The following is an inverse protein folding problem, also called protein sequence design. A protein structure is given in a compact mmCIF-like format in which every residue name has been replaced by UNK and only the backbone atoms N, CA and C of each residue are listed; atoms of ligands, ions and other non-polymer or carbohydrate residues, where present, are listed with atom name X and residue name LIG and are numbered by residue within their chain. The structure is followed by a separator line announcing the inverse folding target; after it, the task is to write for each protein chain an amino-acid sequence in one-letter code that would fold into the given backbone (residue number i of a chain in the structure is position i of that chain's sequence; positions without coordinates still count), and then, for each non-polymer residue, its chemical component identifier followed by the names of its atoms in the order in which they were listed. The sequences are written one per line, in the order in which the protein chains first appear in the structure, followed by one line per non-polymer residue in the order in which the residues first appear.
data_IF_543374430029
#
_entry.id   IF_543374430029
#
_cell.length_a   1.000
_cell.length_b   1.000
_cell.length_c   1.000
_cell.angle_alpha   90.00
_cell.angle_beta   90.00
_cell.angle_gamma   90.00
#
_symmetry.space_group_name_H-M   'P 1'
#
loop_
_entity.id
_entity.type
_entity.pdbx_description
1 polymer ?
#
# COMPACT_ATOMS: atom_id res chain seq x y z
N UNK A 1 64.97 -10.57 -61.37
CA UNK A 1 64.27 -9.56 -61.65
C UNK A 1 63.19 -8.66 -60.41
N UNK A 2 63.78 -7.12 -61.34
CA UNK A 2 62.72 -6.01 -60.14
C UNK A 2 61.09 -5.84 -60.94
N UNK A 3 60.65 -5.46 -59.36
CA UNK A 3 59.18 -4.82 -59.15
C UNK A 3 58.71 -3.57 -59.97
N UNK A 4 57.50 -2.92 -59.65
CA UNK A 4 56.59 -2.70 -58.52
C UNK A 4 54.92 -2.28 -58.47
N UNK A 5 54.70 -2.30 -57.05
CA UNK A 5 53.17 -1.39 -57.12
C UNK A 5 51.82 -1.70 -57.59
N UNK A 6 50.98 -1.41 -57.04
CA UNK A 6 50.11 -0.66 -55.50
C UNK A 6 48.80 -0.83 -55.42
N UNK A 7 47.99 -0.69 -54.52
CA UNK A 7 47.91 0.29 -53.29
C UNK A 7 46.74 -0.13 -52.84
N UNK A 8 46.58 0.03 -51.28
CA UNK A 8 45.69 0.04 -50.67
C UNK A 8 45.05 1.18 -50.34
N UNK A 9 43.53 1.81 -50.65
CA UNK A 9 43.21 2.57 -50.20
C UNK A 9 41.72 2.72 -49.32
N UNK A 10 41.39 2.28 -47.68
CA UNK A 10 40.22 2.75 -47.38
C UNK A 10 39.96 3.79 -47.49
N UNK A 11 38.47 3.79 -47.90
CA UNK A 11 37.97 5.26 -48.10
C UNK A 11 37.28 5.50 -46.52
N UNK A 12 37.36 6.66 -46.32
CA UNK A 12 37.28 7.20 -44.49
C UNK A 12 35.58 7.99 -45.05
N UNK A 13 34.87 7.71 -44.06
CA UNK A 13 33.68 8.36 -44.30
C UNK A 13 33.49 8.89 -42.61
N UNK A 14 33.90 10.04 -42.52
CA UNK A 14 33.63 11.44 -41.91
C UNK A 14 32.52 11.49 -40.86
N UNK A 15 32.53 10.80 -39.35
CA UNK A 15 31.44 11.34 -38.50
C UNK A 15 32.15 12.53 -37.59
N UNK A 16 31.79 13.57 -37.82
CA UNK A 16 31.71 14.53 -36.97
C UNK A 16 31.55 14.55 -35.48
N UNK A 17 32.20 14.43 -34.46
CA UNK A 17 31.91 14.71 -32.86
C UNK A 17 32.08 15.57 -32.61
N UNK A 18 30.90 16.68 -32.30
CA UNK A 18 30.73 18.22 -31.86
C UNK A 18 31.10 17.76 -30.18
N UNK A 19 31.65 17.67 -29.24
CA UNK A 19 31.37 18.05 -28.19
C UNK A 19 31.69 18.99 -27.51
N UNK A 20 30.11 19.76 -27.14
CA UNK A 20 29.93 21.38 -26.39
C UNK A 20 29.43 20.58 -24.91
N UNK A 21 30.57 21.28 -24.30
CA UNK A 21 30.03 21.30 -22.90
C UNK A 21 29.65 22.53 -22.77
N UNK A 22 28.36 22.25 -21.79
CA UNK A 22 27.63 23.20 -21.27
C UNK A 22 27.22 22.76 -20.14
N UNK A 23 27.59 23.90 -18.54
CA UNK A 23 27.72 23.60 -17.38
C UNK A 23 26.16 24.34 -16.66
N UNK A 24 25.29 23.98 -15.57
CA UNK A 24 23.76 24.01 -15.37
C UNK A 24 23.74 25.74 -14.91
N UNK A 25 22.41 26.18 -15.37
CA UNK A 25 21.86 27.20 -14.56
C UNK A 25 20.33 27.69 -15.80
N UNK A 26 19.37 27.15 -15.11
CA UNK A 26 18.21 28.23 -15.25
C UNK A 26 16.76 27.47 -14.25
N UNK A 27 16.23 27.68 -13.50
CA UNK A 27 15.33 27.30 -12.99
C UNK A 27 14.15 28.01 -13.93
N UNK A 28 12.88 27.61 -14.53
CA UNK A 28 12.20 28.43 -14.77
C UNK A 28 10.77 27.12 -14.92
N UNK A 29 9.38 27.78 -14.96
CA UNK A 29 8.88 27.01 -14.39
C UNK A 29 7.99 25.86 -15.03
N UNK A 30 7.34 25.01 -14.38
CA UNK A 30 6.43 23.68 -14.86
C UNK A 30 5.46 24.21 -15.20
N UNK A 31 5.31 24.44 -17.04
CA UNK A 31 3.61 24.54 -17.85
C UNK A 31 3.34 22.76 -17.51
N UNK A 32 2.60 22.31 -17.29
CA UNK A 32 1.94 21.14 -17.25
C UNK A 32 1.59 20.79 -18.82
N UNK A 33 1.95 19.78 -19.57
CA UNK A 33 1.84 19.04 -20.46
C UNK A 33 0.85 18.18 -20.51
N UNK A 34 -0.24 18.11 -21.02
CA UNK A 34 -1.34 16.86 -20.90
C UNK A 34 -0.90 15.37 -20.97
N UNK A 35 -0.63 14.73 -20.59
CA UNK A 35 -0.33 13.37 -20.45
C UNK A 35 -1.45 12.44 -21.35
N UNK A 36 -1.43 11.49 -22.76
CA UNK A 36 -2.13 10.82 -22.86
C UNK A 36 -2.29 9.49 -22.22
N UNK A 37 -3.95 9.81 -22.12
CA UNK A 37 -4.46 8.40 -20.91
C UNK A 37 -4.20 6.92 -21.55
N UNK A 38 -3.87 6.85 -20.26
CA UNK A 38 -4.00 5.20 -20.34
C UNK A 38 -4.42 4.76 -19.23
N UNK A 39 -5.36 4.02 -19.02
CA UNK A 39 -5.96 2.96 -18.22
C UNK A 39 -5.09 3.06 -16.91
N UNK A 40 -6.18 3.67 -16.03
CA UNK A 40 -5.26 3.30 -14.49
C UNK A 40 -5.48 2.03 -13.31
N UNK A 41 -4.04 1.69 -14.13
CA UNK A 41 -3.01 0.95 -12.51
C UNK A 41 -3.31 0.89 -11.34
N UNK A 42 -3.33 0.06 -10.56
CA UNK A 42 -3.07 0.13 -9.02
C UNK A 42 -1.65 0.64 -9.03
N UNK A 43 -1.98 1.32 -8.31
CA UNK A 43 -0.39 2.73 -8.00
C UNK A 43 0.85 1.83 -7.81
N UNK A 44 1.24 1.19 -8.58
CA UNK A 44 2.41 0.22 -8.58
C UNK A 44 3.57 1.91 -7.98
N UNK A 45 4.44 0.57 -7.29
CA UNK A 45 5.40 1.35 -6.59
C UNK A 45 6.39 1.51 -7.75
N UNK A 46 6.54 3.02 -8.26
CA UNK A 46 7.48 3.30 -9.32
C UNK A 46 8.75 2.87 -9.06
N UNK A 47 9.53 1.55 -9.34
CA UNK A 47 10.97 1.74 -9.57
C UNK A 47 10.75 0.68 -11.00
N UNK A 48 11.70 0.86 -11.52
CA UNK A 48 12.37 0.23 -12.95
C UNK A 48 12.52 -1.57 -12.68
N UNK A 49 12.41 -2.15 -11.60
CA UNK A 49 12.96 -3.44 -11.37
C UNK A 49 11.71 -4.02 -10.40
N UNK A 50 10.38 -3.61 -10.49
CA UNK A 50 9.26 -4.27 -9.86
C UNK A 50 8.57 -5.42 -10.57
N UNK A 51 8.23 -6.06 -9.12
CA UNK A 51 7.62 -7.88 -9.74
C UNK A 51 5.82 -7.18 -10.27
N UNK A 52 5.69 -8.04 -11.30
CA UNK A 52 4.37 -7.83 -12.24
C UNK A 52 3.09 -8.44 -11.61
N UNK A 53 2.55 -7.88 -10.47
CA UNK A 53 1.61 -9.35 -9.88
C UNK A 53 0.10 -8.68 -10.90
N UNK A 54 -0.96 -9.44 -11.15
CA UNK A 54 -2.45 -8.89 -11.01
C UNK A 54 -2.97 -7.96 -9.97
N UNK A 55 -3.57 -7.27 -10.90
CA UNK A 55 -4.16 -7.01 -9.51
C UNK A 55 -6.09 -7.60 -9.32
N UNK A 56 -6.30 -6.99 -7.96
CA UNK A 56 -7.30 -8.03 -6.91
C UNK A 56 -8.79 -6.77 -7.22
N UNK A 57 -9.48 -7.44 -8.27
CA UNK A 57 -10.48 -6.72 -8.47
C UNK A 57 -11.72 -6.30 -7.30
N UNK A 58 -11.62 -5.00 -7.39
CA UNK A 58 -12.91 -4.56 -5.93
C UNK A 58 -14.32 -5.17 -6.59
N UNK A 59 -14.77 -4.82 -7.75
CA UNK A 59 -16.12 -5.38 -8.91
C UNK A 59 -15.90 -5.88 -9.76
N UNK A 60 -16.71 -6.96 -10.48
CA UNK A 60 -16.47 -7.81 -11.56
C UNK A 60 -17.30 -6.84 -13.04
N UNK A 61 -16.99 -6.89 -13.76
CA UNK A 61 -17.77 -6.47 -15.14
C UNK A 61 -19.09 -7.19 -16.06
N UNK A 62 -20.36 -7.11 -15.43
CA UNK A 62 -20.90 -7.51 -16.14
C UNK A 62 -21.75 -6.98 -17.28
N UNK A 63 -20.69 -6.52 -17.86
CA UNK A 63 -21.51 -6.03 -19.35
C UNK A 63 -21.23 -7.22 -20.37
N UNK A 64 -21.56 -7.81 -19.97
CA UNK A 64 -21.54 -9.03 -21.41
C UNK A 64 -22.87 -10.15 -20.57
N UNK A 65 -23.28 -10.45 -19.94
CA UNK A 65 -24.18 -10.95 -19.23
C UNK A 65 -24.01 -12.57 -18.60
N UNK A 66 -22.44 -12.83 -18.51
CA UNK A 66 -21.79 -13.54 -17.45
C UNK A 66 -20.52 -13.02 -16.50
N UNK A 67 -20.70 -13.50 -15.18
CA UNK A 67 -19.68 -13.08 -14.63
C UNK A 67 -18.63 -14.37 -14.20
N UNK A 68 -17.76 -13.71 -15.34
CA UNK A 68 -16.75 -14.48 -15.18
C UNK A 68 -16.13 -14.07 -13.91
N UNK A 69 -15.31 -14.78 -12.40
CA UNK A 69 -14.34 -14.97 -11.93
C UNK A 69 -12.86 -14.71 -11.77
N UNK A 70 -12.33 -14.05 -10.52
CA UNK A 70 -10.87 -13.69 -10.73
C UNK A 70 -10.11 -14.76 -11.11
N UNK A 71 -9.17 -14.97 -12.82
CA UNK A 71 -8.70 -16.29 -12.36
C UNK A 71 -7.53 -16.30 -11.72
N UNK A 72 -7.12 -17.92 -10.99
CA UNK A 72 -5.83 -18.30 -10.49
C UNK A 72 -4.56 -17.28 -11.11
N UNK A 73 -4.02 -16.46 -10.10
CA UNK A 73 -2.83 -15.80 -10.17
C UNK A 73 -1.74 -17.24 -10.33
N UNK A 74 -0.46 -17.05 -11.23
CA UNK A 74 0.48 -17.92 -11.64
C UNK A 74 1.41 -17.33 -10.96
N UNK A 75 1.81 -16.00 -10.74
CA UNK A 75 2.96 -15.33 -10.44
C UNK A 75 2.69 -15.40 -8.56
N UNK A 76 4.02 -15.07 -8.52
CA UNK A 76 4.23 -15.62 -6.61
C UNK A 76 5.51 -14.34 -6.10
N UNK A 77 4.72 -13.47 -5.27
CA UNK A 77 5.71 -12.20 -4.53
C UNK A 77 7.36 -12.84 -4.40
N UNK A 78 8.07 -12.41 -4.77
CA UNK A 78 9.45 -12.40 -3.91
C UNK A 78 9.39 -11.67 -3.14
N UNK A 79 9.08 -10.71 -3.07
CA UNK A 79 10.01 -9.76 -1.86
C UNK A 79 8.02 -9.13 -0.74
N UNK A 80 8.39 -8.71 0.23
CA UNK A 80 7.48 -8.17 1.22
C UNK A 80 7.35 -6.82 0.68
N UNK A 81 5.62 -6.25 0.63
CA UNK A 81 5.39 -4.98 0.67
C UNK A 81 5.75 -4.38 2.21
N UNK A 82 5.74 -2.99 1.62
CA UNK A 82 6.01 -1.92 2.61
C UNK A 82 5.30 -1.67 3.75
N UNK A 83 3.56 -2.37 3.59
CA UNK A 83 2.75 -2.22 4.25
C UNK A 83 3.38 -2.82 6.21
N UNK A 84 3.69 -4.18 5.84
CA UNK A 84 4.05 -5.08 6.74
C UNK A 84 4.98 -4.72 7.60
N UNK A 85 6.22 -4.02 6.85
CA UNK A 85 6.97 -3.53 7.88
C UNK A 85 6.43 -1.92 8.39
N UNK A 86 5.17 -1.32 7.61
CA UNK A 86 5.35 0.25 8.07
C UNK A 86 4.24 0.18 9.51
N UNK A 87 4.02 -1.42 9.43
CA UNK A 87 3.04 -1.45 10.69
C UNK A 87 4.01 -2.52 11.97
N UNK A 88 5.03 -2.72 11.42
CA UNK A 88 6.35 -3.59 12.29
C UNK A 88 5.40 -4.67 12.68
N UNK A 89 5.17 -5.75 11.84
CA UNK A 89 4.20 -7.04 12.00
C UNK A 89 4.97 -8.21 12.07
N UNK A 90 6.15 -8.21 11.94
CA UNK A 90 7.67 -8.73 12.46
C UNK A 90 8.06 -8.83 14.60
N UNK A 91 7.69 -7.73 14.04
CA UNK A 91 7.89 -7.26 15.86
C UNK A 91 6.89 -7.30 17.07
N UNK A 92 5.00 -7.08 16.15
CA UNK A 92 4.00 -7.75 16.55
C UNK A 92 3.87 -9.16 17.32
N UNK A 93 4.34 -9.94 16.00
CA UNK A 93 4.29 -11.35 16.26
C UNK A 93 5.01 -12.06 17.24
N UNK A 94 5.84 -10.95 17.52
CA UNK A 94 6.65 -11.55 18.68
C UNK A 94 5.90 -11.57 20.08
N UNK A 95 5.06 -10.43 20.20
CA UNK A 95 4.41 -10.31 21.39
C UNK A 95 2.53 -10.80 21.72
N UNK A 96 2.05 -10.97 19.80
CA UNK A 96 0.99 -12.37 19.70
C UNK A 96 0.63 -12.32 18.04
N UNK A 97 0.04 -13.52 17.85
CA UNK A 97 -0.54 -13.06 16.09
C UNK A 97 -1.83 -13.82 16.43
N UNK A 98 -2.71 -12.99 17.68
CA UNK A 98 -3.79 -12.91 17.16
C UNK A 98 -4.96 -14.32 17.93
N UNK A 99 -4.08 -15.32 18.50
CA UNK A 99 -4.54 -16.44 19.04
C UNK A 99 -5.74 -16.45 19.57
N UNK A 100 -7.13 -17.20 19.74
CA UNK A 100 -8.06 -16.81 20.23
C UNK A 100 -8.89 -16.39 20.03
N UNK A 101 -8.75 -15.48 18.57
CA UNK A 101 -9.98 -14.42 18.14
C UNK A 101 -10.46 -15.25 17.05
N UNK A 102 -11.60 -14.31 16.93
CA UNK A 102 -12.27 -14.60 15.55
C UNK A 102 -12.95 -13.32 14.95
N UNK A 103 -12.04 -12.98 13.74
CA UNK A 103 -12.54 -11.44 13.15
C UNK A 103 -13.55 -12.24 12.00
N UNK A 104 -14.85 -11.40 12.17
CA UNK A 104 -15.81 -11.44 11.00
C UNK A 104 -15.30 -10.59 10.20
N UNK A 105 -15.08 -10.92 8.80
CA UNK A 105 -14.64 -10.42 7.37
C UNK A 105 -16.19 -10.05 6.77
N UNK A 106 -16.55 -9.19 6.50
CA UNK A 106 -17.72 -8.71 5.57
C UNK A 106 -17.33 -7.90 4.32
N UNK A 107 -17.32 -9.07 3.02
CA UNK A 107 -16.59 -8.62 1.82
C UNK A 107 -17.03 -9.18 0.63
N UNK A 108 -16.83 -9.35 0.11
CA UNK A 108 -17.64 -10.32 -1.04
C UNK A 108 -17.28 -12.08 -1.24
N UNK A 109 -17.40 -12.14 0.05
CA UNK A 109 -17.45 -13.94 0.61
C UNK A 109 -16.14 -14.05 0.76
N UNK A 110 -15.21 -15.32 1.33
CA UNK A 110 -13.98 -16.02 1.43
C UNK A 110 -14.26 -17.36 1.22
N UNK A 111 -13.37 -17.54 0.05
CA UNK A 111 -12.86 -18.70 0.38
C UNK A 111 -11.82 -19.79 1.35
N UNK A 112 -12.65 -20.87 2.01
CA UNK A 112 -12.04 -21.38 2.85
C UNK A 112 -11.13 -22.57 2.52
N UNK A 113 -11.20 -22.54 1.24
CA UNK A 113 -9.85 -23.34 0.69
C UNK A 113 -8.60 -22.90 0.25
N UNK A 114 -8.57 -21.28 0.21
CA UNK A 114 -7.37 -20.65 -0.15
C UNK A 114 -6.39 -20.79 0.29
N UNK A 115 -5.08 -21.02 -0.55
CA UNK A 115 -4.00 -21.32 -0.32
C UNK A 115 -3.23 -19.99 0.64
N UNK A 116 -2.58 -20.09 1.59
CA UNK A 116 -2.05 -19.47 3.07
C UNK A 116 -3.26 -19.32 3.88
N UNK A 117 -4.21 -19.70 3.86
CA UNK A 117 -5.29 -19.52 5.28
C UNK A 117 -5.63 -20.42 6.18
N UNK A 118 -4.58 -21.73 5.80
CA UNK A 118 -4.41 -22.97 6.24
C UNK A 118 -5.83 -23.55 7.43
N UNK A 119 -6.88 -23.61 7.18
CA UNK A 119 -8.32 -23.99 7.54
C UNK A 119 -8.66 -22.78 8.86
N UNK A 120 -8.35 -21.77 8.63
CA UNK A 120 -8.85 -20.81 9.44
C UNK A 120 -9.95 -20.24 9.35
N UNK A 121 -10.74 -20.24 7.97
CA UNK A 121 -11.86 -19.59 7.69
C UNK A 121 -12.67 -20.57 7.97
N UNK A 122 -13.61 -19.93 8.43
CA UNK A 122 -15.29 -20.49 8.44
C UNK A 122 -16.28 -19.93 7.08
N UNK A 123 -16.49 -19.99 6.34
CA UNK A 123 -17.41 -19.78 5.58
C UNK A 123 -18.95 -20.88 4.92
N UNK A 124 -19.60 -20.86 4.68
CA UNK A 124 -20.37 -21.45 4.23
C UNK A 124 -21.67 -20.88 3.24
N UNK A 125 -22.14 -21.78 2.25
CA UNK A 125 -23.67 -21.27 1.10
C UNK A 125 -22.74 -20.38 0.19
N UNK A 126 -23.29 -19.09 -0.05
CA UNK A 126 -22.58 -18.12 -0.60
C UNK A 126 -21.38 -17.49 -0.19
N UNK A 127 -21.24 -17.52 0.86
CA UNK A 127 -19.96 -16.65 1.34
C UNK A 127 -18.83 -17.28 1.53
N UNK A 128 -18.95 -18.64 0.70
CA UNK A 128 -17.67 -19.72 0.83
C UNK A 128 -17.60 -19.22 -0.64
N UNK A 129 -18.37 -18.53 -1.94
CA UNK A 129 -17.93 -18.63 -3.46
C UNK A 129 -17.21 -17.50 -3.69
N UNK A 130 -16.08 -16.97 -3.34
CA UNK A 130 -15.73 -15.83 -3.58
C UNK A 130 -15.28 -15.43 -5.28
N UNK A 131 -16.25 -15.11 -5.74
CA UNK A 131 -16.29 -14.72 -7.59
C UNK A 131 -15.09 -13.93 -7.60
N UNK A 132 -15.52 -12.41 -6.64
CA UNK A 132 -14.26 -11.55 -7.42
C UNK A 132 -13.12 -11.48 -6.38
N UNK A 133 -12.86 -12.36 -5.32
CA UNK A 133 -11.44 -12.95 -4.97
C UNK A 133 -11.05 -11.75 -4.08
N UNK A 134 -11.75 -10.55 -3.62
CA UNK A 134 -11.42 -9.39 -2.74
C UNK A 134 -11.91 -9.98 -1.16
N UNK A 135 -12.49 -10.26 -0.78
CA UNK A 135 -12.72 -11.06 0.93
C UNK A 135 -12.17 -12.34 1.18
N UNK A 136 -11.40 -12.75 -0.25
CA UNK A 136 -9.94 -13.63 0.69
C UNK A 136 -8.85 -13.40 0.19
N UNK A 137 -8.77 -12.25 -0.15
CA UNK A 137 -7.92 -11.41 -0.22
C UNK A 137 -7.18 -10.87 1.03
N UNK A 138 -8.60 -9.94 1.66
CA UNK A 138 -8.66 -9.76 2.76
C UNK A 138 -8.14 -10.19 3.92
N UNK A 139 -8.93 -11.58 3.75
CA UNK A 139 -8.46 -12.74 4.47
C UNK A 139 -7.12 -13.16 4.94
N UNK A 140 -6.44 -13.18 3.73
CA UNK A 140 -5.17 -12.99 3.74
C UNK A 140 -4.01 -11.90 4.74
N UNK A 141 -4.84 -10.56 4.28
CA UNK A 141 -4.44 -9.84 4.97
C UNK A 141 -4.33 -9.96 6.45
N UNK A 142 -5.78 -10.05 6.83
CA UNK A 142 -6.11 -10.22 8.59
C UNK A 142 -5.12 -11.55 9.23
N UNK A 143 -5.38 -12.62 8.41
CA UNK A 143 -4.85 -14.04 9.61
C UNK A 143 -4.06 -15.00 8.34
N UNK A 144 -3.48 -14.60 6.97
CA UNK A 144 -3.06 -15.22 6.22
C UNK A 144 -1.34 -16.07 6.50
N UNK A 145 -1.21 -17.11 7.05
CA UNK A 145 0.03 -18.09 7.52
C UNK A 145 1.38 -17.51 6.27
N UNK A 146 1.22 -16.93 5.40
CA UNK A 146 2.13 -16.33 3.94
C UNK A 146 2.35 -17.18 2.99
N UNK A 147 1.73 -18.61 3.33
CA UNK A 147 1.57 -19.62 1.92
C UNK A 147 2.67 -20.40 2.17
N UNK A 148 3.81 -20.83 2.83
CA UNK A 148 5.02 -20.99 3.17
C UNK A 148 6.18 -19.99 2.87
N UNK A 149 6.01 -18.59 3.02
CA UNK A 149 6.66 -17.34 3.05
C UNK A 149 6.04 -16.20 4.23
N UNK A 150 6.92 -16.78 5.30
CA UNK A 150 6.72 -16.24 6.49
C UNK A 150 6.47 -14.37 6.61
N UNK A 151 7.42 -14.03 5.24
CA UNK A 151 6.99 -12.65 5.02
C UNK A 151 5.91 -12.00 4.41
N UNK A 152 4.75 -12.91 3.99
CA UNK A 152 3.75 -12.70 3.14
C UNK A 152 2.42 -13.25 4.88
N UNK A 153 2.82 -12.97 6.03
CA UNK A 153 2.04 -13.39 6.99
C UNK A 153 0.98 -12.52 7.21
N UNK A 154 0.00 -12.67 7.49
CA UNK A 154 -0.66 -11.50 7.78
C UNK A 154 -0.77 -10.93 9.71
N UNK A 155 -1.76 -9.76 9.73
CA UNK A 155 -1.61 -9.25 10.67
C UNK A 155 -1.81 -9.81 12.48
N UNK A 156 -2.38 -10.74 12.28
CA UNK A 156 -2.56 -11.76 13.13
C UNK A 156 -2.84 -12.70 12.54
N UNK A 157 -1.93 -13.74 12.54
CA UNK A 157 -2.05 -15.21 11.52
C UNK A 157 -2.52 -16.47 12.03
N UNK A 158 -2.68 -16.01 13.52
CA UNK A 158 -3.52 -16.93 14.01
C UNK A 158 -4.73 -16.98 14.64
N UNK A 159 -5.37 -15.51 14.43
CA UNK A 159 -6.96 -15.65 14.14
C UNK A 159 -7.73 -16.16 13.11
N UNK A 160 -8.71 -16.48 13.41
CA UNK A 160 -9.62 -17.23 12.70
C UNK A 160 -10.79 -16.48 12.00
N UNK A 161 -10.97 -16.58 11.15
CA UNK A 161 -11.83 -15.64 9.88
C UNK A 161 -13.32 -16.22 9.99
N UNK A 162 -14.29 -15.43 10.57
CA UNK A 162 -15.52 -15.76 9.85
C UNK A 162 -15.86 -15.16 9.00
N UNK A 163 -16.01 -15.43 7.50
CA UNK A 163 -15.81 -15.09 6.34
C UNK A 163 -17.40 -14.65 5.93
N UNK A 164 -17.74 -13.53 5.69
CA UNK A 164 -19.89 -13.04 5.20
C UNK A 164 -19.61 -12.28 4.04
N UNK A 165 -20.60 -12.58 3.79
CA UNK A 165 -21.17 -11.99 2.30
C UNK A 165 -21.88 -10.48 2.50
N UNK A 166 -21.13 -9.62 2.24
CA UNK A 166 -21.56 -8.15 2.43
C UNK A 166 -21.85 -7.79 0.45
N UNK A 167 -21.92 -8.03 -0.34
CA UNK A 167 -21.74 -7.76 -1.47
C UNK A 167 -22.59 -8.51 -2.46
N UNK A 168 -23.10 -8.32 -3.66
CA UNK A 168 -23.80 -9.27 -4.59
C UNK A 168 -22.68 -10.27 -5.59
N UNK A 169 -22.37 -11.48 -6.32
CA UNK A 169 -21.10 -11.86 -7.31
C UNK A 169 -20.62 -11.27 -7.68
N UNK A 170 -21.00 -10.08 -7.83
CA UNK A 170 -19.98 -9.06 -8.98
C UNK A 170 -19.35 -8.07 -7.82
N UNK A 171 -19.34 -7.95 -6.71
CA UNK A 171 -18.65 -7.37 -5.63
C UNK A 171 -19.43 -5.55 -5.43
N UNK A 172 -20.39 -5.76 -5.76
CA UNK A 172 -21.54 -4.29 -5.02
C UNK A 172 -22.22 -4.70 -4.14
N UNK A 173 -21.76 -3.51 -3.29
CA UNK A 173 -22.00 -3.43 -1.59
C UNK A 173 -23.70 -3.76 -1.74
N UNK A 174 -24.23 -4.80 -0.75
CA UNK A 174 -26.20 -4.46 -0.71
C UNK A 174 -26.45 -4.51 0.76
N UNK A 175 -27.28 -3.28 1.14
CA UNK A 175 -27.24 -2.75 2.29
C UNK A 175 -28.14 -3.90 3.50
N UNK A 176 -29.28 -4.73 2.91
CA UNK A 176 -29.57 -5.90 3.32
C UNK A 176 -28.74 -7.03 3.45
N UNK A 177 -27.29 -7.44 2.59
CA UNK A 177 -26.47 -8.20 3.12
C UNK A 177 -25.80 -8.04 3.93
N UNK A 178 -24.98 -6.63 3.75
CA UNK A 178 -24.02 -6.18 5.21
C UNK A 178 -24.80 -5.69 6.63
N UNK A 179 -26.20 -5.94 6.26
CA UNK A 179 -26.99 -5.46 7.69
C UNK A 179 -27.22 -7.20 8.11
N UNK A 180 -27.41 -8.59 7.47
CA UNK A 180 -27.58 -9.71 7.78
C UNK A 180 -26.01 -10.56 8.16
N UNK A 181 -24.87 -9.73 7.63
CA UNK A 181 -23.72 -10.21 7.66
C UNK A 181 -23.42 -9.46 9.35
N UNK A 182 -23.57 -8.58 9.48
CA UNK A 182 -23.03 -7.75 10.66
C UNK A 182 -24.16 -8.51 12.22
N UNK A 183 -25.37 -9.27 12.15
CA UNK A 183 -26.41 -9.75 13.15
C UNK A 183 -25.81 -11.13 12.87
N UNK A 184 -25.15 -12.06 11.64
CA UNK A 184 -24.22 -13.27 11.94
C UNK A 184 -23.35 -13.67 12.96
N UNK A 185 -22.24 -11.98 12.39
CA UNK A 185 -21.04 -11.75 12.94
C UNK A 185 -21.48 -11.83 14.70
N UNK A 186 -22.13 -10.98 14.66
CA UNK A 186 -22.94 -10.95 16.30
C UNK A 186 -23.10 -12.27 17.25
N UNK A 187 -23.81 -13.31 15.81
CA UNK A 187 -24.98 -14.16 16.69
C UNK A 187 -23.58 -15.19 17.00
N UNK A 188 -22.50 -15.18 16.34
CA UNK A 188 -21.27 -15.73 16.16
C UNK A 188 -19.77 -15.44 17.63
N UNK A 189 -20.42 -14.48 17.87
CA UNK A 189 -19.89 -14.22 19.04
C UNK A 189 -18.67 -13.37 18.36
N UNK A 190 -18.02 -12.59 17.41
CA UNK A 190 -17.15 -12.18 16.82
C UNK A 190 -16.06 -11.05 17.30
N UNK A 191 -15.32 -11.53 17.71
CA UNK A 191 -14.51 -10.10 19.08
C UNK A 191 -14.30 -8.82 17.50
N UNK A 192 -14.19 -9.43 16.66
CA UNK A 192 -13.59 -7.59 15.72
C UNK A 192 -14.61 -8.37 14.41
N UNK A 193 -15.60 -7.04 14.07
CA UNK A 193 -16.06 -7.36 12.88
C UNK A 193 -15.54 -6.15 12.02
N UNK A 194 -15.42 -6.65 10.49
CA UNK A 194 -14.47 -5.73 9.65
C UNK A 194 -16.07 -5.98 8.96
N UNK A 195 -16.02 -4.55 8.12
CA UNK A 195 -17.19 -4.28 7.12
C UNK A 195 -16.14 -3.56 6.44
N UNK A 196 -15.93 -4.63 5.24
CA UNK A 196 -14.43 -3.73 4.25
C UNK A 196 -15.21 -3.19 3.26
N UNK A 197 -17.30 -2.78 3.07
CA UNK A 197 -17.90 -1.89 2.07
C UNK A 197 -18.32 -1.53 2.89
N UNK A 198 -18.54 -0.23 1.98
CA UNK A 198 -19.32 1.37 2.38
C UNK A 198 -20.45 1.65 1.66
N UNK A 199 -21.71 2.30 2.57
CA UNK A 199 -22.65 2.02 1.78
C UNK A 199 -22.98 3.50 2.04
N UNK A 200 -23.55 4.44 0.37
CA UNK A 200 -23.95 5.51 0.38
C UNK A 200 -24.81 5.72 1.51
N UNK A 201 -25.73 5.37 1.97
CA UNK A 201 -27.05 5.59 2.88
C UNK A 201 -27.11 5.39 4.21
N UNK A 202 -27.29 6.20 5.32
CA UNK A 202 -27.69 5.76 6.40
C UNK A 202 -29.07 4.59 6.63
N UNK A 203 -28.83 3.75 7.12
CA UNK A 203 -29.81 2.74 6.91
C UNK A 203 -30.07 2.42 8.78
N UNK A 204 -31.49 2.62 9.42
CA UNK A 204 -31.69 1.80 10.41
C UNK A 204 -31.44 0.61 10.95
N UNK A 205 -31.48 -0.36 10.15
CA UNK A 205 -31.70 -1.85 10.17
C UNK A 205 -29.98 -1.62 10.78
N UNK A 206 -28.96 -1.49 10.07
CA UNK A 206 -27.68 -1.57 9.71
C UNK A 206 -27.23 -1.00 10.97
N UNK A 207 -27.52 0.10 11.72
CA UNK A 207 -27.47 0.95 12.67
C UNK A 207 -27.68 0.54 13.77
N UNK A 208 -28.98 -0.19 14.04
CA UNK A 208 -28.83 -1.32 14.99
C UNK A 208 -28.34 -2.44 15.01
N UNK A 209 -28.35 -2.89 14.19
CA UNK A 209 -26.89 -4.17 13.95
C UNK A 209 -25.78 -4.44 14.70
N UNK A 210 -25.14 -2.68 14.62
CA UNK A 210 -24.15 -2.69 14.79
C UNK A 210 -24.07 -2.24 16.15
N UNK A 211 -25.22 -1.21 16.83
CA UNK A 211 -25.17 -1.39 17.91
C UNK A 211 -25.43 -2.25 18.40
N UNK A 212 -26.06 -3.46 18.16
CA UNK A 212 -25.92 -4.52 19.26
C UNK A 212 -24.88 -5.68 19.13
N UNK A 213 -24.17 -5.30 17.96
CA UNK A 213 -22.86 -5.99 17.70
C UNK A 213 -21.64 -5.43 18.96
N UNK A 214 -21.56 -4.20 18.89
CA UNK A 214 -21.02 -2.86 20.28
C UNK A 214 -21.43 -3.63 21.73
N UNK A 215 -22.57 -3.69 21.95
CA UNK A 215 -22.69 -3.87 22.97
C UNK A 215 -23.04 -5.28 23.56
N UNK A 216 -22.95 -6.20 22.44
CA UNK A 216 -22.34 -7.73 22.69
C UNK A 216 -20.32 -7.74 23.05
N UNK A 217 -19.80 -6.66 22.75
CA UNK A 217 -18.24 -6.54 23.01
C UNK A 217 -17.36 -6.73 21.56
N UNK A 218 -17.94 -6.64 20.77
CA UNK A 218 -17.40 -6.50 19.01
C UNK A 218 -16.70 -5.30 19.04
N UNK A 219 -15.57 -5.38 18.59
CA UNK A 219 -14.79 -4.11 17.97
C UNK A 219 -15.37 -4.35 16.91
N UNK A 220 -15.71 -2.92 16.25
CA UNK A 220 -16.37 -2.79 14.70
C UNK A 220 -15.70 -1.60 14.02
N UNK A 221 -15.23 -2.13 12.94
CA UNK A 221 -14.54 -0.76 11.79
C UNK A 221 -14.69 -1.44 10.55
N UNK A 222 -15.18 -0.03 9.49
CA UNK A 222 -15.45 -0.03 8.85
C UNK A 222 -14.67 0.72 8.03
N UNK A 223 -14.77 0.32 6.04
CA UNK A 223 -14.06 1.56 5.49
C UNK A 223 -14.92 2.86 5.32
N UNK A 224 -14.10 3.82 5.22
CA UNK A 224 -14.74 5.06 5.78
C UNK A 224 -14.90 5.64 4.57
N UNK A 225 -14.96 4.79 3.15
CA UNK A 225 -15.22 5.36 1.86
C UNK A 225 -16.00 3.92 1.08
N UNK A 226 -16.73 4.19 0.13
CA UNK A 226 -16.84 2.84 -1.06
C UNK A 226 -15.42 2.96 -1.63
N UNK A 227 -14.68 1.68 -2.70
CA UNK A 227 -13.87 1.87 -2.82
C UNK A 227 -13.71 2.81 -4.70
N UNK A 228 -12.88 3.69 -5.21
CA UNK A 228 -13.03 4.29 -5.94
C UNK A 228 -12.99 3.82 -7.12
N UNK A 229 -14.01 4.11 -8.10
CA UNK A 229 -14.13 3.35 -9.11
C UNK A 229 -13.13 3.87 -9.87
N UNK A 230 -12.64 2.88 -11.43
CA UNK A 230 -11.36 3.04 -11.93
C UNK A 230 -11.36 3.94 -13.22
N UNK A 231 -12.45 4.14 -13.51
CA UNK A 231 -13.39 4.92 -14.02
C UNK A 231 -13.80 6.64 -13.58
N UNK A 232 -13.18 7.62 -13.77
CA UNK A 232 -13.80 9.05 -13.19
C UNK A 232 -14.77 9.97 -13.20
N UNK A 233 -15.84 10.03 -12.70
CA UNK A 233 -16.25 10.91 -13.55
C UNK A 233 -15.38 12.27 -12.83
N UNK A 234 -15.38 13.42 -13.61
CA UNK A 234 -14.58 14.51 -13.09
C UNK A 234 -15.20 15.67 -12.73
N UNK A 235 -16.12 15.24 -12.12
CA UNK A 235 -17.58 15.41 -11.19
C UNK A 235 -16.91 15.49 -9.73
N UNK A 236 -16.94 16.35 -9.33
CA UNK A 236 -16.23 16.85 -7.70
C UNK A 236 -17.69 16.14 -6.90
N UNK A 237 -17.12 15.35 -6.32
CA UNK A 237 -18.37 14.22 -5.62
C UNK A 237 -18.10 14.97 -4.28
N UNK A 238 -19.33 15.55 -3.55
CA UNK A 238 -19.43 15.83 -2.77
C UNK A 238 -19.02 15.23 -1.02
N UNK A 239 -18.51 15.91 -0.34
CA UNK A 239 -18.05 15.08 0.90
C UNK A 239 -19.13 14.55 1.68
N UNK A 240 -19.47 13.27 2.09
CA UNK A 240 -20.74 12.26 2.79
C UNK A 240 -19.83 11.51 3.30
N UNK A 241 -20.94 11.16 4.77
CA UNK A 241 -20.76 10.03 5.44
C UNK A 241 -21.28 9.18 5.05
N UNK A 242 -20.25 7.97 4.97
CA UNK A 242 -20.79 6.43 4.62
C UNK A 242 -20.89 5.28 5.59
N UNK A 243 -22.37 4.56 5.54
CA UNK A 243 -22.29 3.30 6.46
C UNK A 243 -21.72 2.24 6.41
N UNK A 244 -21.24 1.51 7.46
CA UNK A 244 -21.47 2.05 8.89
C UNK A 244 -20.48 2.72 9.62
N UNK A 245 -19.56 3.03 8.91
CA UNK A 245 -18.14 3.98 9.07
C UNK A 245 -18.94 4.91 10.00
N UNK A 246 -20.18 5.88 9.99
CA UNK A 246 -20.35 7.03 10.42
C UNK A 246 -21.18 6.78 11.45
N UNK A 247 -21.59 5.16 11.65
CA UNK A 247 -22.42 4.94 13.47
C UNK A 247 -21.45 5.37 14.53
N UNK A 248 -21.88 6.44 15.36
CA UNK A 248 -20.30 6.07 16.56
C UNK A 248 -20.45 5.10 17.36
N UNK A 249 -19.18 5.36 17.30
CA UNK A 249 -18.57 3.84 18.14
C UNK A 249 -18.08 2.81 16.89
N UNK A 250 -18.18 2.91 15.88
CA UNK A 250 -17.53 2.37 14.91
C UNK A 250 -16.45 2.96 14.14
N UNK A 251 -14.95 2.37 14.32
CA UNK A 251 -13.58 2.89 13.98
C UNK A 251 -13.77 2.80 12.33
N UNK A 252 -14.15 4.29 11.95
CA UNK A 252 -13.78 4.77 10.71
C UNK A 252 -12.31 4.52 10.18
N UNK A 253 -12.11 3.49 9.17
CA UNK A 253 -10.89 3.68 8.30
C UNK A 253 -10.72 3.89 7.16
N UNK A 254 -9.49 4.64 7.24
CA UNK A 254 -9.03 5.01 5.50
C UNK A 254 -8.07 4.86 4.97
N UNK A 255 -7.69 4.48 3.49
CA UNK A 255 -6.91 4.06 2.64
C UNK A 255 -5.47 5.14 3.34
N UNK A 256 -4.30 4.53 2.97
CA UNK A 256 -2.80 5.62 3.19
C UNK A 256 -1.88 5.13 1.94
N UNK A 257 -1.27 5.68 1.54
CA UNK A 257 -0.32 5.69 0.47
C UNK A 257 0.77 5.23 1.20
N UNK A 258 2.19 4.71 0.80
CA UNK A 258 3.41 4.57 1.78
C UNK A 258 3.64 5.38 2.11
N UNK A 259 3.92 7.37 1.58
CA UNK A 259 3.64 8.80 2.22
C UNK A 259 2.98 8.53 3.43
N UNK A 260 2.28 7.99 3.41
CA UNK A 260 1.46 8.20 4.98
C UNK A 260 0.08 9.15 4.36
N UNK A 261 0.08 9.87 3.55
CA UNK A 261 -1.08 10.56 2.96
C UNK A 261 -2.55 9.61 1.89
N UNK A 262 -3.42 10.36 2.03
CA UNK A 262 -4.13 9.24 1.47
C UNK A 262 -4.25 9.83 -0.21
N UNK A 263 -4.74 8.67 -0.97
CA UNK A 263 -4.54 8.66 -2.40
C UNK A 263 -5.45 10.10 -2.87
N UNK A 264 -4.85 10.69 -3.75
CA UNK A 264 -5.34 11.67 -4.65
C UNK A 264 -7.05 11.56 -5.25
N UNK A 265 -6.93 10.18 -5.39
CA UNK A 265 -8.59 10.14 -5.96
C UNK A 265 -9.21 9.20 -5.01
N UNK A 266 -9.35 9.17 -3.37
CA UNK A 266 -9.95 9.27 -2.30
C UNK A 266 -11.21 10.34 -2.32
N UNK A 267 -12.37 9.67 -1.80
CA UNK A 267 -13.81 10.53 -2.05
C UNK A 267 -13.47 11.00 -0.46
N UNK A 268 -13.94 12.59 -1.08
CA UNK A 268 -13.80 12.83 0.43
C UNK A 268 -14.91 12.39 1.61
N UNK A 269 -14.62 12.58 2.87
CA UNK A 269 -15.31 12.11 3.73
C UNK A 269 -15.05 12.39 4.94
N UNK A 270 -16.06 13.18 6.20
CA UNK A 270 -15.27 13.38 7.50
C UNK A 270 -15.41 12.27 8.45
N UNK A 271 -14.78 12.74 9.86
CA UNK A 271 -14.69 11.70 11.24
C UNK A 271 -14.15 11.02 10.53
N UNK A 272 -12.86 10.57 9.74
CA UNK A 272 -12.00 9.27 9.86
C UNK A 272 -11.21 9.33 11.14
N UNK A 273 -11.49 7.95 11.92
CA UNK A 273 -10.61 7.86 13.00
C UNK A 273 -9.28 7.11 12.40
N UNK A 274 -9.29 6.19 11.83
CA UNK A 274 -7.89 5.79 11.72
C UNK A 274 -7.15 5.35 10.09
N UNK A 275 -6.15 5.98 9.98
CA UNK A 275 -5.75 5.91 8.49
C UNK A 275 -4.92 4.06 8.65
N UNK A 276 -4.96 3.78 7.25
CA UNK A 276 -4.03 2.39 7.30
C UNK A 276 -3.82 2.12 5.90
N UNK A 277 -2.86 1.03 5.97
CA UNK A 277 -2.33 0.63 4.50
C UNK A 277 -2.95 0.33 3.23
N UNK A 278 -3.35 0.89 2.47
CA UNK A 278 -4.05 0.72 1.60
C UNK A 278 -3.57 0.72 -0.06
N UNK A 279 -2.41 0.81 -0.33
CA UNK A 279 -2.18 0.64 -1.85
C UNK A 279 -0.76 -0.12 -1.94
N UNK A 280 -0.71 -0.71 -3.14
CA UNK A 280 0.49 -1.73 -3.21
C UNK A 280 0.44 -3.01 -2.52
N UNK A 281 -0.18 -3.47 -1.52
CA UNK A 281 -0.03 -4.56 -0.89
C UNK A 281 -0.30 -6.34 -1.74
N UNK A 282 0.28 -6.73 -1.44
CA UNK A 282 0.37 -8.37 -1.54
C UNK A 282 -0.33 -9.50 -0.71
N UNK A 283 -1.08 -10.00 -1.06
CA UNK A 283 -1.59 -11.15 -0.83
C UNK A 283 -2.32 -12.24 -1.43
N UNK A 284 -2.56 -13.35 -1.50
CA UNK A 284 -3.28 -14.52 -2.31
C UNK A 284 -4.68 -14.62 -2.89
N UNK A 285 -5.62 -15.50 -3.00
CA UNK A 285 -6.62 -14.92 -3.95
C UNK A 285 -7.30 -16.25 -3.90
N UNK A 286 -8.64 -16.28 -4.09
CA UNK A 286 -9.68 -17.22 -4.19
C UNK A 286 -9.15 -18.68 -4.79
N UNK A 287 -8.11 -18.35 -5.49
CA UNK A 287 -8.23 -19.65 -6.30
C UNK A 287 -6.46 -19.87 -6.31
N UNK A 288 -6.12 -20.82 -6.98
CA UNK A 288 -4.61 -21.31 -7.10
C UNK A 288 -4.38 -21.14 -6.09
N UNK A 289 -2.48 -20.79 -6.54
CA UNK A 289 -1.32 -20.54 -5.41
C UNK A 289 -0.79 -19.57 -5.42
N UNK A 290 -1.02 -18.71 -6.56
CA UNK A 290 -0.28 -17.22 -6.91
C UNK A 290 -1.06 -16.14 -6.13
N UNK A 291 -0.06 -14.87 -5.71
CA UNK A 291 -0.40 -13.60 -5.49
C UNK A 291 -0.95 -12.69 -6.51
N UNK A 292 -1.51 -11.67 -5.81
CA UNK A 292 -2.56 -10.62 -6.72
C UNK A 292 -1.88 -8.89 -5.59
N UNK A 293 -1.99 -8.09 -6.61
CA UNK A 293 -1.71 -6.85 -5.87
C UNK A 293 -2.56 -5.97 -5.71
N UNK A 294 -3.18 -5.72 -4.25
CA UNK A 294 -4.81 -5.01 -3.70
C UNK A 294 -4.23 -3.72 -3.28
N UNK A 295 -5.44 -2.83 -3.20
CA UNK A 295 -4.89 -1.22 -2.42
C UNK A 295 -6.84 -1.05 -2.54
N UNK A 296 -6.80 0.45 -2.26
CA UNK A 296 -8.17 0.56 -1.47
C UNK A 296 -8.67 0.44 0.29
N UNK A 297 -9.34 1.20 0.33
CA UNK A 297 -9.93 1.46 1.65
C UNK A 297 -10.64 0.03 2.32
N UNK A 298 -11.17 -0.94 1.39
CA UNK A 298 -10.95 -2.65 2.06
C UNK A 298 -9.72 -3.10 2.50
N UNK A 299 -8.71 -3.10 2.25
CA UNK A 299 -7.39 -3.29 2.08
C UNK A 299 -6.74 -2.71 3.67
N UNK A 300 -6.62 -1.22 3.79
CA UNK A 300 -6.65 -0.45 5.08
C UNK A 300 -7.57 -1.04 6.01
N UNK A 301 -8.83 -1.47 6.19
CA UNK A 301 -9.71 -2.07 6.85
C UNK A 301 -9.67 -3.77 7.44
N UNK A 302 -8.65 -4.20 6.70
CA UNK A 302 -7.99 -5.66 6.84
C UNK A 302 -7.19 -5.44 7.97
N UNK A 303 -6.47 -4.38 7.34
CA UNK A 303 -5.06 -4.30 8.55
C UNK A 303 -5.39 -3.73 9.47
N UNK A 304 -6.60 -2.85 9.53
CA UNK A 304 -6.85 -2.13 11.05
C UNK A 304 -7.40 -3.70 11.58
N UNK A 305 -8.14 -4.46 11.36
CA UNK A 305 -8.94 -5.60 11.54
C UNK A 305 -7.88 -6.67 12.24
N UNK A 306 -6.52 -6.90 11.81
CA UNK A 306 -5.85 -7.95 12.05
C UNK A 306 -4.86 -7.07 13.31
N UNK A 307 -4.86 -6.03 13.35
CA UNK A 307 -4.34 -4.97 14.60
C UNK A 307 -5.48 -5.18 16.22
N UNK A 308 -7.17 -5.12 15.38
CA UNK A 308 -7.73 -5.40 16.29
C UNK A 308 -7.60 -6.43 16.91
N UNK A 309 -7.87 -7.56 16.32
CA UNK A 309 -7.23 -9.13 16.71
C UNK A 309 -6.25 -8.98 17.35
N UNK A 310 -4.89 -8.75 17.29
CA UNK A 310 -3.73 -8.69 17.21
C UNK A 310 -3.61 -8.08 18.97
N UNK A 311 -4.34 -6.64 19.74
CA UNK A 311 -5.18 -6.18 20.30
C UNK A 311 -5.73 -6.91 21.44
N UNK A 312 -6.85 -7.74 20.94
CA UNK A 312 -8.20 -8.22 21.51
C UNK A 312 -7.06 -9.88 22.06
N UNK A 313 -6.11 -10.64 21.53
CA UNK A 313 -5.54 -11.32 22.35
C UNK A 313 -4.71 -11.24 22.71
N UNK A 314 -3.98 -10.18 22.76
CA UNK A 314 -2.75 -9.65 24.09
C UNK A 314 -3.21 -9.20 25.31
N UNK A 315 -4.78 -8.44 25.19
CA UNK A 315 -5.48 -8.18 26.31
C UNK A 315 -6.71 -8.37 26.62
N UNK A 316 -7.26 -10.02 26.38
CA UNK A 316 -8.34 -10.60 26.16
C UNK A 316 -9.51 -9.74 27.60
N UNK A 317 -9.15 -9.24 28.53
CA UNK A 317 -9.97 -8.55 29.51
C UNK A 317 -10.38 -7.35 29.16
N UNK A 318 -9.48 -6.72 27.91
CA UNK A 318 -10.40 -5.72 27.71
C UNK A 318 -11.68 -5.35 26.97
N UNK A 319 -12.42 -4.51 26.79
CA UNK A 319 -13.92 -4.14 26.12
C UNK A 319 -13.24 -4.32 24.73
N UNK A 320 -14.18 -4.30 23.86
CA UNK A 320 -14.35 -3.86 22.29
C UNK A 320 -13.93 -2.34 22.28
N UNK A 321 -14.46 -1.74 23.33
CA UNK A 321 -14.07 0.01 23.29
C UNK A 321 -12.86 0.36 23.65
N UNK A 322 -12.43 -0.37 24.90
CA UNK A 322 -11.29 -0.87 25.02
C UNK A 322 -9.59 -1.18 24.06
N UNK A 323 -10.57 -1.65 23.22
CA UNK A 323 -9.39 -2.60 21.84
C UNK A 323 -9.56 -1.02 20.84
N UNK A 324 -11.14 -0.83 20.75
CA UNK A 324 -10.82 0.46 19.80
C UNK A 324 -10.21 1.86 20.04
N UNK A 325 -10.20 2.14 21.12
CA UNK A 325 -9.48 3.20 22.11
C UNK A 325 -7.68 3.03 22.31
N UNK A 326 -7.03 1.39 22.07
CA UNK A 326 -5.85 1.75 22.14
C UNK A 326 -5.24 1.60 20.77
N UNK A 327 -6.29 1.34 19.43
CA UNK A 327 -5.74 1.64 18.53
C UNK A 327 -5.92 2.76 18.05
N UNK A 328 -6.58 3.81 18.58
CA UNK A 328 -6.97 5.53 17.96
C UNK A 328 -5.81 6.60 19.09
N UNK A 329 -5.48 6.10 20.52
CA UNK A 329 -4.48 6.86 21.00
C UNK A 329 -3.49 6.32 21.03
N UNK A 330 -2.79 5.17 20.26
CA UNK A 330 -1.69 4.86 20.00
C UNK A 330 -1.09 5.19 18.63
N UNK A 331 -2.03 5.46 18.22
CA UNK A 331 -1.50 5.81 16.32
C UNK A 331 -0.91 6.85 16.45
N UNK A 332 0.00 6.94 15.58
CA UNK A 332 0.80 7.60 14.78
C UNK A 332 0.23 9.10 14.80
N UNK A 333 0.49 10.49 15.26
CA UNK A 333 0.01 11.29 14.81
C UNK A 333 0.25 11.53 13.46
N UNK A 334 -0.91 12.48 13.01
CA UNK A 334 -1.11 12.85 11.28
C UNK A 334 -2.62 13.55 11.73
N UNK A 335 -2.98 13.98 10.36
CA UNK A 335 -3.81 14.73 10.25
C UNK A 335 -5.36 13.91 10.19
N UNK A 336 -4.59 12.24 9.55
CA UNK A 336 -5.84 11.65 10.12
C UNK A 336 -4.80 10.27 11.01
N UNK A 337 -4.87 9.98 12.23
CA UNK A 337 -3.99 9.24 12.89
C UNK A 337 -3.62 8.11 11.73
N UNK A 338 -2.64 7.60 12.12
CA UNK A 338 -2.18 6.74 11.35
C UNK A 338 -1.87 5.35 12.38
N UNK A 339 -2.57 4.18 11.64
CA UNK A 339 -2.13 2.83 12.53
C UNK A 339 -1.00 2.26 12.74
N UNK A 340 -0.69 2.22 13.88
CA UNK A 340 0.37 1.36 14.29
C UNK A 340 0.45 0.57 15.57
N UNK A 341 0.25 -0.60 14.70
CA UNK A 341 -0.59 -2.04 15.25
C UNK A 341 0.82 -2.33 16.72
N UNK A 342 2.15 -2.27 16.64
CA UNK A 342 2.51 -2.66 17.54
C UNK A 342 2.63 -2.13 19.02
N UNK A 343 2.84 -0.42 18.64
CA UNK A 343 2.22 0.69 19.68
C UNK A 343 1.06 0.09 20.40
N UNK A 344 -0.13 -0.50 20.10
CA UNK A 344 -1.54 -0.59 20.17
C UNK A 344 -1.87 -1.94 21.03
N UNK A 345 -0.52 -2.97 21.15
CA UNK A 345 -0.47 -3.88 21.98
C UNK A 345 0.75 -3.70 22.63
N UNK A 346 1.72 -2.84 22.89
CA UNK A 346 2.75 -2.81 23.61
C UNK A 346 2.43 -1.87 24.44
N UNK A 347 1.68 -0.83 24.28
CA UNK A 347 1.66 0.68 24.88
C UNK A 347 1.14 0.04 26.70
N UNK A 348 1.77 0.20 27.22
CA UNK A 348 1.13 -0.28 28.67
C UNK A 348 0.96 1.29 29.09
N UNK A 349 -0.86 1.19 29.29
CA UNK A 349 -1.40 2.30 29.95
C UNK A 349 -0.99 2.82 31.40
N UNK A 350 -0.58 3.42 31.99
CA UNK A 350 0.10 3.84 33.28
C UNK A 350 -1.85 3.72 33.54
N UNK A 351 -1.81 3.26 34.80
CA UNK A 351 -3.67 2.29 35.21
C UNK A 351 -4.55 4.28 35.40
N UNK A 352 -5.69 4.00 35.42
CA UNK A 352 -6.71 4.82 35.23
C UNK A 352 -6.70 5.65 36.94
N UNK A 353 -5.96 6.51 36.74
CA UNK A 353 -5.76 7.82 37.91
C UNK A 353 -5.98 9.11 36.45
N UNK A 354 -7.07 9.55 36.34
CA UNK A 354 -6.75 10.94 35.98
C UNK A 354 -6.22 11.89 36.38
N UNK A 355 -5.18 12.45 36.27
CA UNK A 355 -5.01 13.69 36.77
C UNK A 355 -6.37 14.60 37.03
N UNK A 356 -6.66 15.23 37.70
CA UNK A 356 -8.00 16.28 37.10
C UNK A 356 -7.29 17.42 36.47
N UNK A 357 -7.57 17.76 35.53
CA UNK A 357 -7.02 18.58 34.02
C UNK A 357 -6.67 19.78 35.30
N UNK A 358 -5.45 19.61 34.95
CA UNK A 358 -4.12 20.49 35.78
C UNK A 358 -4.21 21.52 34.53
N UNK A 359 -3.76 22.98 34.41
CA UNK A 359 -3.36 23.95 32.98
C UNK A 359 -2.42 23.20 32.75
N UNK A 360 -2.64 23.12 31.19
CA UNK A 360 -1.91 22.30 30.21
C UNK A 360 0.02 22.64 30.40
N UNK A 361 0.77 21.65 30.93
CA UNK A 361 2.16 21.92 30.94
C UNK A 361 2.31 22.70 29.68
N UNK A 362 2.85 23.45 29.87
CA UNK A 362 3.66 24.33 28.65
C UNK A 362 4.60 23.67 28.06
N UNK A 363 4.42 23.37 26.35
CA UNK A 363 5.37 22.34 25.84
C UNK A 363 6.90 23.06 25.98
N UNK A 364 7.33 21.94 26.86
CA UNK A 364 8.79 21.83 26.85
C UNK A 364 9.22 21.88 25.57
N UNK A 365 10.24 22.19 24.90
CA UNK A 365 10.91 22.64 23.99
C UNK A 365 11.57 21.15 23.29
N UNK A 366 11.11 20.34 22.67
CA UNK A 366 11.74 19.01 22.46
C UNK A 366 12.59 19.60 21.66
N UNK A 367 14.06 19.49 21.92
CA UNK A 367 15.14 19.47 20.98
C UNK A 367 15.32 18.55 19.91
N UNK A 368 15.07 18.86 19.17
CA UNK A 368 15.07 18.07 17.27
C UNK A 368 16.85 17.90 17.71
N UNK A 369 17.32 16.35 17.31
CA UNK A 369 18.26 16.18 17.37
C UNK A 369 19.04 16.89 16.12
N UNK A 370 20.07 17.62 15.86
CA UNK A 370 20.92 18.21 15.42
C UNK A 370 21.39 17.04 13.75
N UNK A 371 20.80 16.89 12.71
CA UNK A 371 21.22 15.83 11.89
C UNK A 371 21.97 16.51 11.01
N UNK A 372 22.60 18.02 11.35
CA UNK A 372 23.29 18.98 10.68
C UNK A 372 24.74 18.02 10.00
N UNK A 373 25.16 17.16 11.27
CA UNK A 373 26.35 16.66 11.12
C UNK A 373 26.02 15.61 10.17
N UNK A 374 25.67 14.61 10.24
CA UNK A 374 24.78 13.73 8.85
C UNK A 374 25.08 14.54 7.35
N UNK A 375 23.75 15.46 7.41
CA UNK A 375 23.34 15.85 6.26
C UNK A 375 24.91 16.68 5.40
N UNK A 376 25.67 17.35 6.34
CA UNK A 376 27.28 17.66 5.99
C UNK A 376 28.69 16.48 5.47
N UNK A 377 28.13 15.25 6.03
CA UNK A 377 28.83 14.08 5.82
C UNK A 377 27.90 13.58 4.19
N UNK A 378 26.52 13.49 4.00
CA UNK A 378 26.23 13.28 2.96
C UNK A 378 26.32 14.24 2.10
N UNK A 379 26.84 14.94 2.04
CA UNK A 379 27.28 16.39 1.51
C UNK A 379 29.12 16.31 0.44
N UNK A 380 29.70 15.54 1.88
CA UNK A 380 30.93 15.42 1.49
C UNK A 380 31.03 14.52 0.62
N UNK A 381 30.32 13.21 0.61
CA UNK A 381 30.43 11.78 0.04
C UNK A 381 30.18 12.30 -1.70
N UNK A 382 28.89 12.50 -1.53
CA UNK A 382 28.61 13.53 -3.12
C UNK A 382 29.70 13.92 -3.67
N UNK A 383 30.71 14.66 -3.22
CA UNK A 383 31.52 15.54 -3.66
C UNK A 383 32.89 14.85 -3.95
N UNK A 384 33.15 13.75 -2.96
CA UNK A 384 34.18 12.75 -3.50
C UNK A 384 33.44 12.15 -4.70
N UNK A 385 32.57 11.49 -4.62
CA UNK A 385 32.33 10.52 -6.01
C UNK A 385 32.61 11.45 -7.17
N UNK A 386 31.98 12.62 -6.56
CA UNK A 386 31.56 13.88 -8.00
C UNK A 386 33.15 14.33 -8.53
N UNK A 387 34.02 14.35 -7.63
CA UNK A 387 35.39 14.54 -7.83
C UNK A 387 36.36 13.44 -8.39
N UNK A 388 36.06 11.96 -7.84
CA UNK A 388 36.67 10.92 -8.59
C UNK A 388 36.53 10.35 -9.73
N UNK A 389 35.21 10.58 -10.38
CA UNK A 389 34.22 10.11 -11.49
C UNK A 389 34.71 11.08 -12.78
N UNK A 390 34.81 12.64 -11.96
CA UNK A 390 35.80 13.94 -13.07
C UNK A 390 37.18 13.18 -13.46
N UNK A 391 37.63 12.99 -12.16
CA UNK A 391 39.16 12.29 -12.41
C UNK A 391 39.04 11.02 -13.67
N UNK A 392 38.75 10.43 -13.42
CA UNK A 392 38.47 9.08 -14.18
C UNK A 392 37.84 9.18 -15.87
N UNK A 393 37.06 10.22 -15.90
CA UNK A 393 36.66 11.10 -17.20
C UNK A 393 37.80 11.13 -17.97
N UNK A 394 38.62 11.99 -17.05
CA UNK A 394 39.86 13.04 -17.56
C UNK A 394 40.73 12.23 -17.91
N UNK A 395 40.87 11.09 -17.49
CA UNK A 395 42.10 10.13 -17.51
C UNK A 395 41.98 8.98 -18.61
N UNK A 396 40.31 9.02 -18.94
CA UNK A 396 40.35 8.15 -20.14
C UNK A 396 39.97 9.18 -21.29
N UNK A 397 39.57 10.47 -20.89
CA UNK A 397 39.98 11.72 -21.98
C UNK A 397 41.40 11.73 -22.75
N UNK A 398 42.34 11.69 -21.58
CA UNK A 398 44.06 11.69 -22.06
C UNK A 398 43.86 10.53 -22.36
N UNK A 399 43.80 9.42 -22.82
CA UNK A 399 44.40 8.18 -23.01
C UNK A 399 43.91 8.52 -24.37
N UNK A 400 42.55 8.73 -24.65
CA UNK A 400 41.84 8.85 -25.85
C UNK A 400 42.73 10.21 -26.76
N UNK A 401 42.35 10.95 -26.43
CA UNK A 401 43.56 12.18 -27.26
C UNK A 401 44.75 11.61 -27.48
N UNK A 402 45.69 10.98 -26.50
CA UNK A 402 47.19 10.63 -26.48
C UNK A 402 47.20 9.73 -27.56
N UNK A 403 46.03 8.46 -27.73
CA UNK A 403 46.20 7.70 -28.83
C UNK A 403 45.96 8.04 -30.35
N UNK A 404 45.00 9.32 -30.12
CA UNK A 404 44.60 9.50 -31.26
C UNK A 404 45.72 10.70 -31.81
N UNK A 405 46.24 11.24 -31.27
CA UNK A 405 48.02 12.49 -31.45
C UNK A 405 48.60 11.31 -31.76
N UNK A 406 49.19 10.52 -31.26
CA UNK A 406 49.92 8.99 -31.52
C UNK A 406 49.71 8.36 -33.05
N UNK A 407 48.37 8.22 -33.18
CA UNK A 407 48.03 7.85 -34.45
C UNK A 407 47.78 8.67 -35.60
N UNK A 408 48.14 10.15 -35.53
CA UNK A 408 48.21 11.62 -36.04
C UNK A 408 49.81 11.36 -36.27
N UNK A 409 50.43 11.22 -35.73
CA UNK A 409 51.74 11.46 -35.95
C UNK A 409 52.46 12.72 -35.15
N UNK A 410 50.98 13.23 -34.13
CA UNK A 410 50.91 15.03 -33.50
C UNK A 410 50.81 15.79 -34.06
N UNK A 411 50.50 15.60 -35.31
CA UNK A 411 49.74 16.10 -36.20
C UNK A 411 48.43 17.05 -36.10
N UNK A 412 48.20 18.49 -36.12
CA UNK A 412 47.13 18.62 -35.90
C UNK A 412 46.20 18.40 -37.29
N UNK A 413 44.84 18.40 -36.54
CA UNK A 413 43.86 18.60 -37.58
C UNK A 413 44.14 19.37 -38.92
N UNK A 414 44.25 19.30 -39.93
CA UNK A 414 44.29 20.37 -41.04
C UNK A 414 43.35 20.82 -41.01
N UNK A 415 43.02 21.88 -40.66
CA UNK A 415 42.36 23.15 -40.84
C UNK A 415 41.51 23.18 -42.10
N UNK A 416 40.45 22.47 -43.04
CA UNK A 416 40.01 22.38 -44.13
C UNK A 416 40.11 23.51 -44.89
N UNK A 417 41.13 24.14 -46.01
CA UNK A 417 40.85 25.28 -47.08
C UNK A 417 39.37 25.93 -46.67
N UNK A 418 39.16 26.73 -46.27
CA UNK A 418 37.81 27.92 -46.56
C UNK A 418 38.31 28.29 -47.90
N UNK A 419 37.69 28.06 -48.94
CA UNK A 419 38.08 28.61 -50.54
C UNK A 419 36.91 29.95 -49.93
N UNK A 420 37.65 30.64 -50.59
CA UNK A 420 36.99 32.09 -51.00
C UNK A 420 37.89 33.20 -52.12
N UNK A 421 37.36 33.58 -52.92
CA UNK A 421 35.66 34.04 -53.07
C UNK A 421 35.46 33.09 -54.27
#
# INVERSE_FOLDING_TARGET
MRPPARGTARLLYGAGLAAALTLPAAVAPAHAAPHPRTPAVVPAADGAKGQELPGMPTVLDSRQGEVSCTPASKATAEKQDWSRQRLDLDRLHRHTTGQGTTVALISTGVDPEAAGLGGRVTASGDAADDCVGLGTFLAGIVAGDGGGSPRLAGAAPAAKILGLRGTDRTGVPQPGLVTAAVRAATEAEADVIAVAVALPRRDAALTRAVADARKAGAVVLAAATPETPARGSSDEIPARTYWPAGEPGVLSVADMLPAGSRPDRALPTGDVDLAAPGAGVVSGGPRGKGHYLGGGVAVATAYAAGAAAAVRAAHPDASGEEAARRLTTTAYPADIPQLDAYAAVTTVRAGSGAPAAGPAPAAEPVAVRDTSGTDRATGRAVLFVLLGSAGVFSLLWAGFALSRARSRGWRPAGAGTAGKP
#
